data_IF_117108947241
#
_entry.id   IF_117108947241
#
_cell.length_a   1.000
_cell.length_b   1.000
_cell.length_c   1.000
_cell.angle_alpha   90.00
_cell.angle_beta   90.00
_cell.angle_gamma   90.00
#
_symmetry.space_group_name_H-M   'P 1'
#
loop_
_entity.id
_entity.type
_entity.pdbx_description
1 polymer ?
#
# COMPACT_ATOMS: atom_id res chain seq x y z
N UNK A 1 -6.55 -6.16 0.67
CA UNK A 1 -5.84 -4.82 1.24
C UNK A 1 -4.92 -5.17 2.23
N UNK A 2 -4.57 -3.97 2.74
CA UNK A 2 -3.01 -3.44 3.30
C UNK A 2 -3.35 -3.33 4.53
N UNK A 3 -3.32 -4.05 5.49
CA UNK A 3 -3.72 -3.62 7.02
C UNK A 3 -3.07 -5.01 7.97
N UNK A 4 -2.16 -4.55 9.06
CA UNK A 4 -2.00 -6.10 9.84
C UNK A 4 -2.93 -7.02 10.31
N UNK A 5 -4.17 -7.16 9.75
CA UNK A 5 -5.18 -7.99 9.78
C UNK A 5 -4.98 -8.76 8.74
N UNK A 6 -4.75 -8.24 8.17
CA UNK A 6 -4.86 -9.55 6.56
C UNK A 6 -2.98 -10.59 6.74
N UNK A 7 -2.92 -11.03 5.94
CA UNK A 7 -1.86 -11.58 5.23
C UNK A 7 -0.89 -10.66 4.37
N UNK A 8 0.13 -10.54 4.63
CA UNK A 8 1.60 -9.44 3.72
C UNK A 8 0.63 -9.82 2.23
N UNK A 9 1.06 -8.36 1.42
CA UNK A 9 0.56 -8.76 0.18
C UNK A 9 0.87 -9.73 -0.74
N UNK A 10 2.26 -10.36 -0.72
CA UNK A 10 2.78 -11.28 -1.60
C UNK A 10 2.04 -12.60 -1.38
N UNK A 11 1.45 -13.24 -0.34
CA UNK A 11 0.63 -14.05 0.45
C UNK A 11 -0.72 -13.87 0.17
N UNK A 12 -1.21 -12.56 -0.20
CA UNK A 12 -2.61 -12.38 -0.59
C UNK A 12 -2.39 -12.83 -2.17
N UNK A 13 -1.70 -11.66 -2.89
CA UNK A 13 -1.69 -12.02 -4.29
C UNK A 13 -2.06 -13.46 -5.21
N UNK A 14 -1.72 -14.68 -4.96
CA UNK A 14 -2.30 -16.28 -5.50
C UNK A 14 -3.46 -16.11 -5.34
N UNK A 15 -4.56 -15.87 -4.34
CA UNK A 15 -5.38 -15.92 -4.64
C UNK A 15 -5.86 -14.78 -5.15
N UNK A 16 -5.75 -13.62 -4.96
CA UNK A 16 -6.37 -12.53 -6.04
C UNK A 16 -6.31 -12.67 -7.17
N UNK A 17 -5.42 -12.97 -7.53
CA UNK A 17 -4.97 -13.43 -8.75
C UNK A 17 -5.61 -14.54 -9.83
N UNK A 18 -6.17 -15.45 -8.75
CA UNK A 18 -6.84 -16.86 -9.65
C UNK A 18 -8.25 -15.83 -10.30
N UNK A 19 -8.80 -14.42 -10.06
CA UNK A 19 -9.93 -13.68 -10.23
C UNK A 19 -9.37 -12.59 -11.77
N UNK A 20 -8.47 -13.13 -12.10
CA UNK A 20 -7.69 -12.39 -13.02
C UNK A 20 -8.04 -12.60 -14.41
N UNK A 21 -8.09 -12.03 -15.54
CA UNK A 21 -7.74 -10.60 -15.35
C UNK A 21 -8.97 -9.39 -15.50
N UNK A 22 -8.72 -8.53 -14.58
CA UNK A 22 -9.31 -7.26 -14.26
C UNK A 22 -8.69 -6.25 -13.53
N UNK A 23 -9.60 -5.00 -13.20
CA UNK A 23 -9.03 -3.95 -12.65
C UNK A 23 -8.26 -4.13 -10.73
N UNK A 24 -7.47 -3.27 -10.77
CA UNK A 24 -7.29 -3.78 -9.47
C UNK A 24 -7.80 -2.95 -8.90
N UNK A 25 -7.86 -3.07 -7.35
CA UNK A 25 -8.53 -1.67 -6.40
C UNK A 25 -7.69 -2.13 -5.18
N UNK A 26 -6.67 -1.55 -4.60
CA UNK A 26 -5.74 -1.34 -3.46
C UNK A 26 -5.74 -0.87 -2.22
N UNK A 27 -6.17 -0.73 -0.94
CA UNK A 27 -6.43 0.25 -0.06
C UNK A 27 -5.50 -0.42 0.89
N UNK A 28 -4.65 0.69 0.63
CA UNK A 28 -3.26 0.47 1.92
C UNK A 28 -3.75 1.15 3.48
N UNK A 29 -4.13 0.56 4.47
CA UNK A 29 -4.87 1.77 5.55
C UNK A 29 -3.81 2.05 6.88
N UNK A 30 -2.71 0.65 7.26
CA UNK A 30 -2.05 0.84 8.28
C UNK A 30 -0.82 -0.18 7.81
N UNK A 31 0.17 0.80 8.61
CA UNK A 31 1.43 0.62 8.94
C UNK A 31 1.95 -1.42 9.51
N UNK A 32 2.24 -2.48 8.48
CA UNK A 32 2.40 -3.74 9.41
C UNK A 32 3.28 -3.68 10.77
N UNK A 33 3.94 -2.38 11.10
CA UNK A 33 4.74 -2.17 12.45
C UNK A 33 3.77 -1.81 13.56
N UNK A 34 2.55 -1.41 13.00
CA UNK A 34 1.80 -1.23 14.21
C UNK A 34 0.71 -2.58 14.93
N UNK A 35 1.40 -3.71 13.75
CA UNK A 35 0.05 -4.70 14.49
C UNK A 35 -1.43 -4.75 14.10
N UNK A 36 -2.09 -5.71 14.73
CA UNK A 36 -3.86 -5.64 14.12
C UNK A 36 -4.20 -4.86 14.92
N UNK A 37 -4.21 -4.31 15.93
CA UNK A 37 -4.79 -3.08 16.83
C UNK A 37 -4.10 -1.70 16.85
N UNK A 38 -3.01 -1.58 16.21
CA UNK A 38 -2.16 -0.26 16.19
C UNK A 38 -2.57 1.38 15.58
N UNK A 39 -4.02 0.83 15.46
CA UNK A 39 -4.79 2.33 14.53
C UNK A 39 -4.70 3.12 15.28
N UNK A 40 -4.71 3.48 16.41
CA UNK A 40 -5.00 4.63 17.67
C UNK A 40 -3.64 5.04 17.84
N UNK A 41 -2.50 4.12 18.39
CA UNK A 41 -1.23 4.27 18.62
C UNK A 41 -0.45 4.83 17.45
N UNK A 42 -0.60 4.36 15.87
CA UNK A 42 -0.30 5.28 14.50
C UNK A 42 -0.82 6.25 14.64
N UNK A 43 -2.21 6.28 14.79
CA UNK A 43 -2.94 8.47 14.75
C UNK A 43 -1.64 8.87 15.45
N UNK A 44 -1.75 8.15 17.36
CA UNK A 44 -1.20 9.47 17.76
C UNK A 44 0.38 9.58 18.08
N UNK A 45 0.95 8.71 16.96
CA UNK A 45 2.74 8.67 16.87
C UNK A 45 2.27 9.52 15.74
N UNK A 46 1.45 9.49 14.67
CA UNK A 46 2.00 10.49 13.06
C UNK A 46 1.57 11.53 13.06
N UNK A 47 1.19 11.77 14.36
CA UNK A 47 0.93 13.63 14.38
C UNK A 47 -0.15 14.19 13.44
N UNK A 48 0.83 15.36 12.81
CA UNK A 48 0.22 15.87 12.09
C UNK A 48 0.42 15.39 10.37
N UNK A 49 1.00 14.59 10.25
CA UNK A 49 0.87 13.67 8.80
C UNK A 49 2.22 14.27 7.73
N UNK A 50 3.36 14.98 8.22
CA UNK A 50 3.74 15.80 7.44
C UNK A 50 4.87 15.21 6.81
N UNK A 51 5.55 13.97 6.88
CA UNK A 51 6.88 13.53 6.94
C UNK A 51 6.34 11.78 6.89
N UNK A 52 7.14 11.06 6.34
CA UNK A 52 7.39 9.99 6.09
C UNK A 52 8.03 8.87 7.74
N UNK A 53 7.42 9.03 8.70
CA UNK A 53 7.85 8.60 9.55
C UNK A 53 8.21 7.21 9.95
N UNK A 54 7.39 6.46 9.11
CA UNK A 54 8.02 4.79 9.46
C UNK A 54 7.61 4.36 7.66
N UNK A 55 8.36 4.83 6.35
CA UNK A 55 8.62 4.29 5.65
C UNK A 55 8.31 2.94 5.30
N UNK A 56 7.53 2.08 4.23
CA UNK A 56 7.53 0.89 4.37
C UNK A 56 7.61 0.28 2.64
N UNK A 57 9.45 0.86 2.03
CA UNK A 57 9.71 0.25 0.80
C UNK A 57 9.00 -1.27 -0.06
N UNK A 58 9.13 -1.99 1.02
CA UNK A 58 8.50 -3.56 1.06
C UNK A 58 7.16 -3.58 0.26
N UNK A 59 5.91 -3.28 1.17
CA UNK A 59 5.13 -2.66 0.37
C UNK A 59 4.50 -1.92 -0.84
N UNK A 60 5.57 -0.94 -1.09
CA UNK A 60 5.47 -0.46 -2.23
C UNK A 60 6.43 -1.19 -3.55
N UNK A 61 7.37 -1.41 -3.08
CA UNK A 61 7.74 -2.67 -4.07
C UNK A 61 6.55 -3.34 -4.93
N UNK A 62 5.97 -4.71 -3.96
CA UNK A 62 4.87 -5.05 -3.88
C UNK A 62 3.95 -4.85 -4.94
N UNK A 63 3.12 -3.41 -4.38
CA UNK A 63 2.04 -2.70 -5.28
C UNK A 63 2.68 -2.18 -6.80
N UNK A 64 3.73 -1.60 -6.28
CA UNK A 64 4.20 -0.96 -7.68
C UNK A 64 4.78 -2.00 -8.69
N UNK A 65 4.94 -3.32 -8.06
CA UNK A 65 5.00 -4.76 -9.29
C UNK A 65 3.47 -4.91 -9.83
N UNK A 66 2.97 -4.95 -8.82
CA UNK A 66 1.15 -5.04 -9.42
C UNK A 66 0.86 -4.44 -9.76
N UNK A 67 0.81 -3.15 -10.00
CA UNK A 67 0.53 -1.72 -10.46
C UNK A 67 0.79 -2.17 -11.93
N UNK A 68 2.19 -2.22 -12.10
CA UNK A 68 2.40 -2.21 -13.29
C UNK A 68 2.23 -3.35 -14.29
N UNK A 69 1.70 -4.46 -13.77
CA UNK A 69 1.62 -5.74 -14.31
C UNK A 69 -0.09 -5.59 -14.83
N UNK A 70 -0.79 -4.88 -13.78
CA UNK A 70 -2.23 -4.44 -14.44
C UNK A 70 -2.66 -4.02 -15.09
N UNK A 71 -1.83 -2.50 -15.12
CA UNK A 71 -1.80 -1.67 -15.56
C UNK A 71 -1.21 -1.58 -17.14
N UNK A 72 -0.50 -2.13 -17.29
CA UNK A 72 0.27 -2.93 -18.84
C UNK A 72 -0.60 -3.73 -19.25
N UNK A 73 -1.31 -4.42 -18.60
CA UNK A 73 -2.56 -5.35 -18.82
C UNK A 73 -3.66 -4.42 -19.91
N UNK A 74 -3.52 -3.32 -19.28
CA UNK A 74 -5.04 -2.22 -20.10
C UNK A 74 -5.81 -2.48 -19.03
N UNK A 75 -5.80 -2.41 -17.86
CA UNK A 75 -6.91 -2.48 -16.95
C UNK A 75 -6.57 -1.60 -15.85
N UNK A 76 -7.83 -0.55 -15.27
CA UNK A 76 -7.34 0.06 -14.38
C UNK A 76 -7.23 -0.42 -13.13
N UNK A 77 -6.67 0.75 -12.35
CA UNK A 77 -6.02 0.46 -11.26
C UNK A 77 -5.99 1.95 -10.14
N UNK A 78 -6.74 1.32 -9.15
CA UNK A 78 -6.98 2.69 -8.17
C UNK A 78 -6.27 2.09 -7.04
N UNK A 79 -5.30 2.90 -6.49
CA UNK A 79 -4.77 2.73 -5.16
C UNK A 79 -5.46 3.57 -4.19
N UNK A 80 -5.89 3.43 -2.94
CA UNK A 80 -6.30 4.37 -1.75
C UNK A 80 -5.08 4.23 -0.36
N UNK A 81 -4.44 5.43 0.11
CA UNK A 81 -3.61 5.57 0.50
C UNK A 81 -3.77 6.13 2.29
N UNK A 82 -3.93 5.49 3.06
CA UNK A 82 -4.71 6.26 4.64
C UNK A 82 -3.18 6.83 5.06
N UNK A 83 -3.13 8.09 5.84
CA UNK A 83 -1.71 8.62 6.43
C UNK A 83 -1.07 7.96 7.69
N UNK A 84 -1.90 6.86 8.15
CA UNK A 84 -1.66 5.44 8.60
C UNK A 84 -0.65 4.50 8.47
N UNK A 85 -0.38 4.45 6.76
CA UNK A 85 0.21 3.37 6.24
C UNK A 85 1.86 3.81 6.57
N UNK A 86 2.11 5.29 6.45
CA UNK A 86 3.65 5.51 6.63
C UNK A 86 3.61 6.86 7.24
N UNK A 87 2.88 7.58 7.69
CA UNK A 87 3.09 9.14 8.46
C UNK A 87 2.68 10.05 7.43
N UNK A 88 2.28 10.10 6.30
CA UNK A 88 1.86 10.94 5.30
C UNK A 88 1.07 10.72 3.96
N UNK A 89 0.02 10.75 3.73
CA UNK A 89 -0.65 10.13 2.53
C UNK A 89 -0.25 10.30 1.20
N UNK A 90 0.10 11.86 0.98
CA UNK A 90 0.86 12.23 -0.14
C UNK A 90 1.95 12.10 -0.32
N UNK A 91 2.94 11.83 0.65
CA UNK A 91 4.05 11.70 0.54
C UNK A 91 4.11 10.31 0.26
N UNK A 92 3.84 9.19 0.61
CA UNK A 92 3.40 8.07 0.64
C UNK A 92 2.73 7.89 -0.76
N UNK A 93 1.80 8.29 -1.62
CA UNK A 93 1.47 8.57 -2.96
C UNK A 93 2.70 8.64 -3.96
N UNK A 94 3.58 9.80 -3.68
CA UNK A 94 4.57 10.88 -4.28
C UNK A 94 5.77 9.33 -4.95
N UNK A 95 5.91 8.71 -2.77
CA UNK A 95 7.15 7.52 -2.85
C UNK A 95 6.46 6.48 -3.73
N UNK A 96 5.58 5.61 -3.61
CA UNK A 96 4.88 4.67 -4.56
C UNK A 96 4.86 4.99 -6.21
N UNK A 97 3.93 6.54 -6.21
CA UNK A 97 4.68 6.93 -7.79
C UNK A 97 6.14 6.59 -8.24
N UNK A 98 7.12 6.56 -7.24
CA UNK A 98 8.50 6.82 -7.83
C UNK A 98 9.24 5.32 -7.75
N UNK A 99 8.43 4.52 -6.98
CA UNK A 99 8.71 3.04 -7.10
C UNK A 99 8.30 2.27 -8.37
N UNK A 100 6.89 2.73 -8.66
CA UNK A 100 6.08 2.51 -10.19
C UNK A 100 7.18 2.96 -11.29
N UNK A 101 8.02 4.08 -11.44
CA UNK A 101 8.52 4.21 -12.18
C UNK A 101 10.09 3.95 -12.69
N UNK A 102 10.36 3.11 -11.54
CA UNK A 102 12.12 2.85 -11.33
C UNK A 102 11.73 1.03 -11.52
N UNK A 103 11.11 0.90 -12.15
CA UNK A 103 11.33 -0.89 -12.72
C UNK A 103 10.19 -0.69 -13.79
#
# INVERSE_FOLDING_TARGET
>A
GLHPKLPPLEQQLPLLRALWPGPLVARWNLNPRHGPFGYEDAARRYGEFRELMDPDPTTRSELARVIRGTAGAGHDVVVTINNKAEGSAPLSVRALAQAILAG
#
